data_IF_102778120705
#
_entry.id   IF_102778120705
#
_cell.length_a   1.000
_cell.length_b   1.000
_cell.length_c   1.000
_cell.angle_alpha   90.00
_cell.angle_beta   90.00
_cell.angle_gamma   90.00
#
_symmetry.space_group_name_H-M   'P 1'
#
loop_
_entity.id
_entity.type
_entity.pdbx_description
1 polymer ?
#
# COMPACT_ATOMS: atom_id res chain seq x y z
N UNK A 1 20.84 22.36 -7.27
CA UNK A 1 20.17 21.11 -6.24
C UNK A 1 20.79 19.90 -6.47
N UNK A 2 20.93 19.30 -5.48
CA UNK A 2 21.24 18.12 -5.56
C UNK A 2 20.18 17.13 -6.21
N UNK A 3 20.29 16.36 -7.33
CA UNK A 3 20.03 15.54 -8.28
C UNK A 3 18.80 14.52 -7.19
N UNK A 4 19.82 14.13 -6.47
CA UNK A 4 19.20 12.94 -5.39
C UNK A 4 19.28 13.51 -3.84
N UNK A 5 18.11 13.50 -3.24
CA UNK A 5 18.25 14.08 -1.63
C UNK A 5 17.56 12.98 -1.01
N UNK A 6 18.69 12.86 0.08
CA UNK A 6 17.84 11.64 1.29
C UNK A 6 17.07 12.71 2.21
N UNK A 7 15.85 11.85 2.02
CA UNK A 7 14.63 12.40 3.11
C UNK A 7 14.78 12.26 4.32
N UNK A 8 14.82 13.33 5.05
CA UNK A 8 14.62 13.33 6.46
C UNK A 8 13.12 13.07 7.50
N UNK A 9 12.56 12.39 8.23
CA UNK A 9 11.19 12.29 8.99
C UNK A 9 10.20 13.46 8.66
N UNK A 10 10.54 14.71 8.60
CA UNK A 10 9.86 15.66 8.51
C UNK A 10 9.65 15.64 6.65
N UNK A 11 10.22 16.00 6.09
CA UNK A 11 10.31 15.95 4.49
C UNK A 11 9.41 14.96 4.14
N UNK A 12 9.59 13.31 4.37
CA UNK A 12 8.90 12.59 4.13
C UNK A 12 7.59 12.73 3.98
N UNK A 13 7.29 13.31 5.36
CA UNK A 13 5.69 13.20 5.41
C UNK A 13 5.32 14.59 4.52
N UNK A 14 6.06 15.92 4.51
CA UNK A 14 5.72 16.23 3.40
C UNK A 14 5.62 16.35 1.99
N UNK A 15 6.45 15.27 1.27
CA UNK A 15 5.82 14.63 -0.24
C UNK A 15 4.85 13.84 0.63
N UNK A 16 4.74 13.44 1.32
CA UNK A 16 3.57 12.17 1.28
C UNK A 16 2.24 13.07 0.95
N UNK A 17 2.06 13.76 1.31
CA UNK A 17 1.23 15.15 1.51
C UNK A 17 0.96 15.56 -0.24
N UNK A 18 2.03 15.35 -0.51
CA UNK A 18 1.95 15.69 -2.51
C UNK A 18 1.75 14.63 -3.49
N UNK A 19 1.70 13.52 -3.03
CA UNK A 19 1.23 11.80 -3.06
C UNK A 19 -0.03 12.08 -3.58
N UNK A 20 -0.39 11.46 -4.66
CA UNK A 20 -1.62 10.90 -5.44
C UNK A 20 -1.99 9.19 -5.51
N UNK A 21 -0.92 8.75 -5.42
CA UNK A 21 -0.55 7.41 -5.42
C UNK A 21 0.16 6.90 -4.54
N UNK A 22 0.73 5.57 -4.72
CA UNK A 22 1.68 4.98 -3.90
C UNK A 22 2.48 6.16 -3.33
N UNK A 23 2.69 6.98 -3.56
CA UNK A 23 3.91 7.55 -3.13
C UNK A 23 3.22 8.49 -1.15
N UNK A 24 1.95 8.16 -0.86
CA UNK A 24 0.89 8.86 -0.47
C UNK A 24 1.45 7.43 0.65
N UNK A 25 2.10 6.55 0.56
CA UNK A 25 2.92 5.80 2.06
C UNK A 25 3.77 6.15 1.84
N UNK A 26 4.61 7.03 1.14
CA UNK A 26 6.14 7.28 1.75
C UNK A 26 7.30 6.83 2.88
N UNK A 27 6.48 7.65 3.87
CA UNK A 27 6.82 7.06 5.60
C UNK A 27 6.42 5.62 5.74
N UNK A 28 5.33 4.91 5.37
CA UNK A 28 5.60 3.69 6.12
C UNK A 28 6.72 2.85 5.11
N UNK A 29 6.72 3.33 3.44
CA UNK A 29 7.96 2.57 2.59
C UNK A 29 9.03 3.04 3.42
N UNK A 30 9.66 3.99 3.83
CA UNK A 30 10.96 3.83 4.51
C UNK A 30 11.25 3.20 5.83
N UNK A 31 10.24 2.70 6.10
CA UNK A 31 10.58 1.66 7.39
C UNK A 31 10.63 0.06 6.91
N UNK A 32 10.21 0.10 5.49
CA UNK A 32 9.73 -1.20 4.94
C UNK A 32 11.03 -1.62 4.11
N UNK A 33 11.53 -0.78 3.16
CA UNK A 33 11.93 -0.96 1.68
C UNK A 33 13.45 0.52 2.26
N UNK A 34 13.86 0.70 2.61
CA UNK A 34 14.99 1.07 3.45
C UNK A 34 15.27 2.76 3.30
N UNK A 35 16.37 3.25 3.06
CA UNK A 35 16.58 4.76 2.90
C UNK A 35 15.82 5.24 2.28
N UNK A 36 15.29 6.48 2.44
CA UNK A 36 14.38 7.50 1.37
C UNK A 36 15.40 8.39 1.23
N UNK A 37 14.68 8.49 -0.61
CA UNK A 37 15.29 9.56 -0.74
C UNK A 37 14.57 10.12 -2.02
N UNK A 38 14.48 11.46 -2.58
CA UNK A 38 13.63 11.97 -3.72
C UNK A 38 14.68 12.31 -4.74
N UNK A 39 14.30 11.57 -6.03
CA UNK A 39 14.98 12.19 -7.29
C UNK A 39 14.41 13.44 -8.08
N UNK A 40 15.21 15.09 -8.23
CA UNK A 40 14.84 15.78 -8.69
C UNK A 40 13.53 16.41 -7.79
N UNK A 41 13.06 15.98 -6.80
CA UNK A 41 11.89 16.47 -6.23
C UNK A 41 10.86 15.60 -6.71
N UNK A 42 10.83 14.59 -7.60
CA UNK A 42 9.76 14.04 -8.53
C UNK A 42 9.11 12.70 -7.97
N UNK A 43 10.58 11.90 -8.10
CA UNK A 43 10.91 10.03 -7.85
C UNK A 43 10.90 9.79 -6.49
N UNK A 44 10.61 9.27 -5.76
CA UNK A 44 10.98 8.47 -4.53
C UNK A 44 11.41 7.45 -4.84
N UNK A 45 12.41 7.10 -4.14
CA UNK A 45 13.61 6.20 -3.87
C UNK A 45 14.12 5.62 -2.45
N UNK A 46 13.89 4.29 -2.62
CA UNK A 46 14.15 3.87 -1.19
C UNK A 46 15.52 3.00 -1.54
N UNK A 47 16.74 2.60 -0.99
CA UNK A 47 17.55 2.07 -0.77
C UNK A 47 17.85 1.20 0.33
N UNK A 48 17.70 -0.29 0.47
CA UNK A 48 17.75 -1.17 1.68
C UNK A 48 18.93 -1.69 1.39
N UNK A 49 20.54 -1.24 1.99
CA UNK A 49 21.88 -1.67 1.84
C UNK A 49 22.04 -2.52 2.33
N UNK A 50 21.03 -3.35 3.10
CA UNK A 50 21.71 -5.00 3.78
C UNK A 50 20.91 -5.79 2.46
N UNK A 51 19.96 -5.80 1.54
CA UNK A 51 19.67 -6.91 0.71
C UNK A 51 20.24 -6.27 -0.81
N UNK A 52 20.97 -4.79 -0.50
CA UNK A 52 21.38 -4.16 -2.29
C UNK A 52 19.89 -3.97 -3.14
N UNK A 53 19.06 -3.70 -2.68
CA UNK A 53 17.65 -3.54 -3.36
C UNK A 53 17.43 -2.05 -3.19
N UNK A 54 16.88 -1.72 -5.04
CA UNK A 54 17.19 -0.20 -5.23
C UNK A 54 15.25 -0.38 -5.53
N UNK A 55 14.30 -0.07 -4.65
CA UNK A 55 13.14 0.72 -4.60
C UNK A 55 12.73 1.75 -5.60
N UNK A 56 12.37 1.92 -6.33
CA UNK A 56 11.86 3.24 -7.13
C UNK A 56 10.02 3.33 -7.63
N UNK A 57 9.72 4.40 -6.71
CA UNK A 57 8.24 4.89 -7.47
C UNK A 57 8.25 5.96 -8.68
N UNK A 58 7.74 5.95 -9.44
CA UNK A 58 7.95 6.50 -10.74
C UNK A 58 6.68 7.60 -11.14
N UNK A 59 5.67 7.40 -9.74
CA UNK A 59 4.65 8.39 -10.43
C UNK A 59 5.19 9.61 -9.23
N UNK A 60 4.52 10.82 -10.07
CA UNK A 60 4.88 12.03 -10.12
C UNK A 60 4.91 12.63 -8.81
N UNK A 61 5.24 13.52 -7.94
CA UNK A 61 5.31 13.88 -7.26
C UNK A 61 4.58 15.39 -7.23
N UNK A 62 5.64 15.77 -8.35
CA UNK A 62 5.54 17.41 -9.00
C UNK A 62 5.83 17.80 -10.49
N UNK A 63 6.76 17.50 -10.77
CA UNK A 63 7.14 18.31 -12.54
C UNK A 63 8.11 17.06 -12.80
N UNK A 64 7.11 16.68 -14.27
CA UNK A 64 7.73 15.64 -15.21
C UNK A 64 8.95 15.28 -15.56
N UNK A 65 9.67 14.41 -15.09
CA UNK A 65 11.43 14.23 -14.77
C UNK A 65 11.22 12.75 -15.87
N UNK A 66 12.94 12.61 -16.60
CA UNK A 66 13.08 11.87 -17.59
C UNK A 66 13.10 10.40 -16.19
N UNK A 67 12.32 9.57 -16.13
CA UNK A 67 12.66 8.08 -15.80
C UNK A 67 13.89 7.17 -16.04
N UNK A 68 13.71 6.76 -17.00
CA UNK A 68 15.09 6.52 -17.63
C UNK A 68 16.51 6.84 -16.70
N UNK A 69 16.89 8.55 -16.96
CA UNK A 69 17.78 9.18 -15.95
C UNK A 69 17.41 8.70 -14.71
N UNK A 70 16.26 8.96 -14.14
CA UNK A 70 16.04 8.85 -12.66
C UNK A 70 16.73 7.18 -12.31
N UNK A 71 16.16 6.44 -13.06
CA UNK A 71 16.88 4.98 -12.47
C UNK A 71 18.53 4.34 -13.02
N UNK A 72 18.92 5.29 -13.77
CA UNK A 72 20.14 4.81 -14.27
C UNK A 72 21.39 5.93 -13.28
N UNK A 73 20.77 6.91 -13.14
CA UNK A 73 21.17 7.56 -12.18
C UNK A 73 21.80 7.11 -10.26
N UNK A 74 20.50 6.49 -9.84
CA UNK A 74 20.32 5.83 -8.90
C UNK A 74 21.14 4.60 -9.06
N UNK A 75 20.81 3.89 -9.79
CA UNK A 75 21.60 2.86 -9.87
C UNK A 75 22.97 2.73 -10.01
N UNK A 76 23.51 4.15 -10.51
CA UNK A 76 24.83 3.91 -10.28
C UNK A 76 25.56 4.83 -9.22
N UNK A 77 24.83 5.49 -8.27
CA UNK A 77 24.76 5.83 -6.99
C UNK A 77 25.05 5.09 -6.36
N UNK A 78 23.89 4.07 -5.90
CA UNK A 78 23.91 2.96 -5.35
C UNK A 78 24.28 1.71 -5.05
N UNK A 79 24.77 1.27 -6.78
CA UNK A 79 25.39 0.05 -6.97
C UNK A 79 24.33 -1.46 -6.83
N UNK A 80 23.22 -1.50 -6.83
CA UNK A 80 22.22 -2.76 -6.37
C UNK A 80 22.46 -3.63 -6.78
N UNK A 81 21.87 -4.77 -6.60
CA UNK A 81 22.06 -6.34 -7.08
C UNK A 81 20.71 -5.94 -7.80
N UNK A 82 19.70 -5.42 -7.28
CA UNK A 82 18.22 -5.69 -8.09
C UNK A 82 17.70 -4.53 -8.01
N UNK A 83 16.95 -4.40 -8.81
CA UNK A 83 16.16 -3.01 -8.75
C UNK A 83 14.07 -3.27 -9.04
N UNK A 84 13.28 -2.66 -8.10
CA UNK A 84 11.98 -3.05 -8.24
C UNK A 84 11.55 -2.00 -8.46
N UNK A 85 10.66 -1.51 -8.95
CA UNK A 85 10.10 -0.09 -9.93
C UNK A 85 8.69 -0.45 -10.29
N UNK A 86 8.08 0.43 -9.47
CA UNK A 86 6.34 0.54 -9.31
C UNK A 86 6.28 2.02 -10.27
N UNK A 87 5.32 1.87 -11.76
CA UNK A 87 5.44 3.22 -12.65
C UNK A 87 3.91 2.88 -13.78
N UNK A 88 3.60 3.88 -13.91
CA UNK A 88 2.40 4.31 -14.37
C UNK A 88 2.37 3.93 -16.31
N UNK A 89 3.45 3.29 -16.83
CA UNK A 89 3.54 2.69 -17.76
C UNK A 89 5.17 1.91 -17.90
N UNK A 90 4.97 0.90 -18.63
CA UNK A 90 5.56 -0.07 -19.06
C UNK A 90 6.94 0.19 -19.77
N UNK A 91 8.42 -0.24 -18.40
CA UNK A 91 9.24 0.41 -18.63
C UNK A 91 10.04 -0.83 -19.78
N UNK A 92 10.99 -0.76 -20.19
CA UNK A 92 11.86 -1.50 -21.09
C UNK A 92 12.50 -2.19 -20.24
N UNK A 93 12.63 -3.81 -21.27
CA UNK A 93 13.33 -5.23 -20.76
C UNK A 93 14.33 -4.71 -20.08
N UNK A 94 15.60 -4.15 -20.50
CA UNK A 94 16.84 -4.09 -20.39
C UNK A 94 17.29 -2.84 -20.06
N UNK A 95 17.65 -2.20 -18.90
CA UNK A 95 18.32 -0.68 -18.44
C UNK A 95 19.11 -1.04 -17.94
N UNK A 96 20.31 -0.64 -18.46
CA UNK A 96 22.01 -0.80 -18.37
C UNK A 96 22.33 -1.93 -18.17
N UNK A 97 22.95 -2.28 -16.82
CA UNK A 97 23.17 -3.40 -16.88
C UNK A 97 22.46 -4.70 -16.06
N UNK A 98 20.77 -4.07 -16.13
CA UNK A 98 19.83 -4.97 -15.71
C UNK A 98 18.82 -5.90 -16.67
N UNK A 99 18.12 -6.60 -16.32
CA UNK A 99 17.46 -7.28 -17.19
C UNK A 99 16.10 -7.52 -16.18
N UNK A 100 14.99 -6.83 -17.21
CA UNK A 100 13.73 -7.51 -15.90
C UNK A 100 13.06 -9.09 -15.81
N UNK A 101 13.43 -9.67 -14.80
CA UNK A 101 13.15 -10.70 -14.48
C UNK A 101 11.16 -11.18 -14.51
N UNK A 102 10.29 -9.70 -13.57
CA UNK A 102 9.28 -9.94 -13.78
C UNK A 102 8.90 -8.73 -14.10
N UNK A 103 7.52 -8.73 -15.04
CA UNK A 103 6.16 -7.94 -15.02
C UNK A 103 4.96 -8.26 -14.44
N UNK A 104 4.46 -7.33 -13.78
CA UNK A 104 3.09 -7.29 -13.47
C UNK A 104 2.67 -5.72 -13.91
N UNK A 105 1.04 -5.97 -13.76
CA UNK A 105 0.18 -5.16 -14.50
C UNK A 105 -0.87 -5.37 -13.25
N UNK A 106 -1.32 -3.86 -12.39
CA UNK A 106 -2.60 -3.81 -12.16
C UNK A 106 -2.90 -2.59 -12.14
N UNK A 107 -3.98 -2.15 -11.45
CA UNK A 107 -4.62 -0.82 -11.15
C UNK A 107 -5.30 -0.33 -9.41
N UNK A 108 -4.87 0.33 -9.68
CA UNK A 108 -5.39 1.38 -8.46
C UNK A 108 -6.83 1.43 -8.33
N UNK A 109 -7.43 1.05 -6.79
CA UNK A 109 -9.06 1.42 -7.11
C UNK A 109 -9.43 2.23 -5.84
N UNK A 110 -10.46 3.31 -6.38
CA UNK A 110 -10.66 4.51 -5.57
C UNK A 110 -12.05 4.63 -5.13
N UNK A 111 -12.67 5.15 -3.77
CA UNK A 111 -14.12 5.58 -3.79
C UNK A 111 -14.05 7.21 -3.92
N UNK A 112 -15.29 7.48 -5.04
CA UNK A 112 -15.58 8.90 -4.94
C UNK A 112 -16.61 9.26 -3.49
N UNK A 113 -16.11 9.35 -2.73
CA UNK A 113 -16.89 10.15 -1.15
C UNK A 113 -18.02 10.28 -1.33
N UNK A 114 -17.90 12.19 -2.15
CA UNK A 114 -18.71 12.59 -2.33
C UNK A 114 -20.22 11.94 -3.07
N UNK A 115 -20.03 11.45 -3.92
CA UNK A 115 -21.39 10.05 -4.77
C UNK A 115 -21.32 8.91 -3.92
N UNK A 116 -20.59 8.42 -2.89
CA UNK A 116 -20.98 7.41 -2.31
C UNK A 116 -22.48 7.27 -1.41
N UNK A 117 -23.41 6.55 -1.31
CA UNK A 117 -24.61 6.49 -0.73
C UNK A 117 -24.28 5.80 0.63
N UNK A 118 -23.82 6.80 1.80
CA UNK A 118 -23.72 5.88 3.00
C UNK A 118 -25.15 5.06 3.57
N UNK A 119 -26.35 5.63 3.21
CA UNK A 119 -27.44 5.53 3.35
C UNK A 119 -27.64 3.69 2.78
N UNK A 120 -26.97 3.54 1.91
CA UNK A 120 -27.26 1.95 1.34
C UNK A 120 -28.49 2.03 0.62
N UNK A 121 -29.07 3.02 0.39
CA UNK A 121 -30.45 2.95 -0.43
C UNK A 121 -30.24 2.41 -1.74
N UNK A 122 -31.56 1.95 -2.45
CA UNK A 122 -31.51 1.50 -3.77
C UNK A 122 -30.73 0.03 -4.33
N UNK A 123 -31.33 -0.51 -5.71
CA UNK A 123 -31.20 -1.87 -6.03
C UNK A 123 -29.50 -2.20 -5.87
N UNK A 124 -28.40 -1.00 -6.67
CA UNK A 124 -27.16 -1.02 -6.41
C UNK A 124 -26.45 -1.52 -5.10
N UNK A 125 -26.61 -0.95 -4.31
CA UNK A 125 -26.51 -1.11 -2.51
C UNK A 125 -26.95 -2.33 -1.63
N UNK A 126 -27.74 -3.09 -2.88
CA UNK A 126 -28.66 -4.72 -1.61
C UNK A 126 -28.01 -5.75 -1.58
N UNK A 127 -27.06 -5.97 -2.23
CA UNK A 127 -25.71 -6.89 -1.74
C UNK A 127 -25.05 -6.12 0.09
N UNK A 128 -24.72 -4.79 -0.33
CA UNK A 128 -24.01 -4.23 0.68
C UNK A 128 -24.93 -3.94 1.86
N UNK A 129 -25.76 -3.69 1.87
CA UNK A 129 -26.63 -3.35 3.16
C UNK A 129 -26.88 -4.44 3.60
N UNK A 130 -26.90 -5.78 3.08
CA UNK A 130 -27.29 -7.12 3.53
C UNK A 130 -26.57 -7.42 4.55
N UNK A 131 -25.06 -7.35 4.09
CA UNK A 131 -23.67 -7.62 4.35
C UNK A 131 -23.51 -6.64 5.52
N UNK A 132 -23.65 -5.81 5.61
CA UNK A 132 -23.57 -4.67 6.93
C UNK A 132 -24.56 -5.08 7.83
N UNK A 133 -25.90 -4.68 7.56
CA UNK A 133 -26.56 -5.34 8.55
C UNK A 133 -26.34 -6.15 9.32
N UNK A 134 -25.71 -7.83 8.54
CA UNK A 134 -25.59 -8.92 8.95
C UNK A 134 -24.29 -9.09 10.33
N UNK A 135 -23.33 -8.03 9.53
CA UNK A 135 -21.92 -7.91 10.57
C UNK A 135 -22.78 -7.01 11.91
N UNK A 136 -23.67 -5.86 11.84
CA UNK A 136 -24.50 -5.38 13.48
C UNK A 136 -25.15 -6.31 13.74
N UNK A 137 -25.83 -7.23 13.16
CA UNK A 137 -26.53 -8.47 13.84
C UNK A 137 -25.83 -8.98 14.79
N UNK A 138 -25.00 -9.30 14.22
CA UNK A 138 -24.06 -10.10 15.05
C UNK A 138 -22.80 -10.01 15.98
N UNK A 139 -23.80 -8.02 15.80
CA UNK A 139 -22.43 -7.28 17.03
C UNK A 139 -21.08 -6.98 16.93
N UNK A 140 -20.86 -6.69 15.44
CA UNK A 140 -19.99 -6.00 15.45
C UNK A 140 -19.40 -5.34 15.54
N UNK A 141 -18.39 -4.29 16.30
CA UNK A 141 -18.16 -2.86 16.71
C UNK A 141 -16.84 -2.71 16.33
N UNK A 142 -16.62 -1.19 15.76
CA UNK A 142 -15.48 -0.73 15.41
C UNK A 142 -14.68 0.08 16.71
N UNK A 143 -13.34 -0.33 16.84
CA UNK A 143 -12.47 1.16 17.81
C UNK A 143 -11.64 1.69 17.01
N UNK A 144 -10.80 2.60 16.83
CA UNK A 144 -10.15 3.52 16.79
C UNK A 144 -8.93 3.33 17.52
N UNK A 145 -7.64 3.17 16.77
CA UNK A 145 -6.75 3.10 17.93
C UNK A 145 -5.18 3.38 17.35
N UNK A 146 -4.13 3.16 17.82
CA UNK A 146 -2.90 3.76 17.88
C UNK A 146 -1.61 2.25 18.01
N UNK A 147 -2.23 1.81 18.69
CA UNK A 147 -0.76 0.64 19.55
C UNK A 147 -1.72 -0.51 18.97
N UNK A 148 -0.86 -1.46 18.69
CA UNK A 148 -0.93 -2.95 18.33
C UNK A 148 -0.89 -3.62 19.88
N UNK A 149 -1.73 -4.29 20.30
CA UNK A 149 -1.81 -5.37 20.88
C UNK A 149 -1.32 -6.34 20.75
N UNK A 150 -1.36 -7.58 21.51
CA UNK A 150 -0.60 -9.11 21.01
C UNK A 150 -1.73 -9.66 19.79
N UNK A 151 -2.64 -9.42 19.99
CA UNK A 151 -4.20 -9.66 18.90
C UNK A 151 -3.87 -9.13 17.33
N UNK A 152 -3.22 -8.18 17.64
CA UNK A 152 -3.20 -7.67 16.06
C UNK A 152 -1.80 -8.61 15.58
N UNK A 153 -0.86 -8.80 16.39
CA UNK A 153 0.43 -10.07 15.56
C UNK A 153 -0.09 -11.20 15.64
N UNK A 154 -1.00 -11.96 16.47
CA UNK A 154 -1.73 -12.97 16.00
C UNK A 154 -2.42 -12.89 14.75
N UNK A 155 -3.27 -11.68 14.52
CA UNK A 155 -4.09 -12.02 13.34
C UNK A 155 -3.02 -11.51 11.83
N UNK A 156 -1.63 -10.64 12.11
CA UNK A 156 -0.48 -10.66 10.95
C UNK A 156 -0.15 -12.21 10.87
N UNK A 157 0.28 -12.82 12.07
CA UNK A 157 0.69 -14.36 11.81
C UNK A 157 -0.38 -15.20 11.21
N UNK A 158 -1.49 -14.94 11.53
CA UNK A 158 -2.69 -16.10 10.76
C UNK A 158 -2.53 -16.05 9.42
N UNK A 159 -2.41 -14.35 8.92
CA UNK A 159 -2.74 -13.77 7.61
C UNK A 159 -1.55 -14.50 7.20
N UNK A 160 -0.24 -14.35 7.04
CA UNK A 160 1.40 -14.73 6.63
C UNK A 160 1.00 -16.25 6.33
N UNK A 161 0.93 -17.04 7.75
CA UNK A 161 0.39 -18.49 7.56
C UNK A 161 -0.40 -18.61 6.21
N UNK A 162 -1.13 -18.21 6.05
CA UNK A 162 -2.35 -18.35 5.11
C UNK A 162 -2.03 -18.23 3.74
N UNK A 163 -1.51 -17.04 3.56
CA UNK A 163 -1.33 -16.27 2.67
C UNK A 163 0.10 -16.31 1.19
N UNK A 164 1.01 -17.39 1.81
CA UNK A 164 2.61 -17.83 1.50
C UNK A 164 2.89 -15.88 1.11
N UNK A 165 2.91 -15.09 2.14
CA UNK A 165 2.95 -14.15 1.68
C UNK A 165 4.50 -13.98 1.00
N UNK A 166 4.83 -12.90 -0.29
CA UNK A 166 6.29 -12.77 -0.27
C UNK A 166 7.34 -11.94 0.78
N UNK A 167 8.62 -11.61 0.10
CA UNK A 167 9.59 -10.62 0.97
C UNK A 167 8.78 -9.50 1.22
N UNK A 168 8.16 -8.79 0.59
CA UNK A 168 7.71 -7.69 0.12
C UNK A 168 6.92 -7.12 1.26
N UNK A 169 5.35 -8.04 1.24
CA UNK A 169 4.56 -7.73 2.10
C UNK A 169 5.18 -8.23 3.44
N UNK A 170 5.87 -9.31 3.61
CA UNK A 170 6.56 -9.71 4.76
C UNK A 170 7.35 -8.53 5.45
N UNK A 171 7.96 -7.70 4.95
CA UNK A 171 8.36 -6.35 5.20
C UNK A 171 7.71 -5.39 5.82
N UNK A 172 6.39 -4.96 5.24
CA UNK A 172 5.46 -4.09 5.57
C UNK A 172 4.95 -4.35 6.72
N UNK A 173 4.64 -5.86 7.33
CA UNK A 173 3.86 -6.41 8.24
C UNK A 173 5.08 -6.42 9.55
N UNK A 174 5.83 -6.38 9.30
CA UNK A 174 6.89 -6.49 9.87
C UNK A 174 7.08 -4.66 10.73
N UNK A 175 6.77 -3.51 9.75
CA UNK A 175 7.13 -2.04 9.93
C UNK A 175 6.13 -1.58 10.29
N UNK A 176 4.78 -2.34 10.53
CA UNK A 176 3.02 -1.74 10.85
C UNK A 176 3.88 -1.00 12.65
N UNK A 177 4.11 -1.67 13.40
CA UNK A 177 4.45 -1.24 14.48
C UNK A 177 5.47 0.01 14.97
N UNK A 178 6.42 0.43 14.11
CA UNK A 178 7.15 1.07 13.47
C UNK A 178 6.36 2.40 13.15
N UNK A 179 5.39 2.05 12.03
CA UNK A 179 4.91 3.13 11.77
C UNK A 179 3.62 3.75 12.42
N UNK A 180 3.02 2.86 13.57
CA UNK A 180 2.62 3.80 14.00
C UNK A 180 3.45 4.58 15.51
N UNK A 181 4.18 3.73 15.69
CA UNK A 181 4.68 4.46 16.90
C UNK A 181 5.92 5.67 16.37
N UNK A 182 6.38 5.78 15.18
CA UNK A 182 6.67 7.39 14.82
C UNK A 182 5.74 8.02 13.85
N UNK A 183 5.17 7.98 12.94
CA UNK A 183 4.16 8.65 12.38
C UNK A 183 2.91 9.43 13.28
N UNK A 184 2.30 10.30 12.60
CA UNK A 184 1.30 10.54 13.67
C UNK A 184 0.03 10.18 12.74
N UNK A 185 -0.32 10.36 11.72
CA UNK A 185 -1.07 10.06 11.18
C UNK A 185 -1.71 8.70 11.25
N UNK A 186 -1.03 7.40 10.82
CA UNK A 186 -1.57 6.20 10.83
C UNK A 186 -2.57 5.67 12.01
N UNK A 187 -3.44 5.11 11.75
CA UNK A 187 -4.72 4.71 12.82
C UNK A 187 -4.64 3.12 12.33
N UNK A 188 -4.85 2.71 14.17
CA UNK A 188 -5.57 0.82 13.57
C UNK A 188 -6.90 1.26 13.74
N UNK A 189 -7.87 0.70 12.41
CA UNK A 189 -9.40 0.41 12.58
C UNK A 189 -9.53 -0.51 12.91
N UNK A 190 -9.82 -1.21 14.23
CA UNK A 190 -10.04 -2.61 15.08
C UNK A 190 -11.76 -2.64 15.08
N UNK A 191 -11.70 -3.69 14.29
CA UNK A 191 -13.11 -4.53 14.57
C UNK A 191 -13.51 -5.92 15.29
N UNK A 192 -13.61 -5.86 16.18
CA UNK A 192 -14.33 -6.62 17.06
C UNK A 192 -15.70 -7.24 17.21
N UNK A 193 -15.70 -8.80 18.02
CA UNK A 193 -17.07 -9.25 18.42
C UNK A 193 -16.95 -9.83 19.03
N UNK A 194 -17.55 -9.34 20.57
CA UNK A 194 -17.79 -9.88 21.86
C UNK A 194 -16.30 -9.71 22.60
N UNK A 195 -15.92 -8.41 22.26
CA UNK A 195 -14.36 -8.03 23.06
C UNK A 195 -13.14 -8.72 22.47
N UNK A 196 -13.41 -9.86 21.14
CA UNK A 196 -12.47 -10.48 20.93
C UNK A 196 -12.05 -9.41 19.16
N UNK A 197 -10.81 -9.33 19.11
CA UNK A 197 -10.30 -8.47 17.40
C UNK A 197 -10.33 -9.57 16.61
N UNK A 198 -11.29 -9.48 15.91
CA UNK A 198 -11.55 -10.41 14.43
C UNK A 198 -11.25 -9.71 13.28
N UNK A 199 -10.60 -8.49 13.10
CA UNK A 199 -9.42 -7.84 12.20
C UNK A 199 -9.62 -6.33 12.23
N UNK A 200 -8.47 -6.08 11.76
CA UNK A 200 -8.04 -4.49 11.43
C UNK A 200 -7.48 -3.72 10.06
N UNK A 201 -7.94 -2.78 10.50
CA UNK A 201 -7.09 -2.18 9.03
C UNK A 201 -6.02 -1.45 9.53
N UNK A 202 -4.94 -1.00 8.96
CA UNK A 202 -4.11 0.01 9.26
C UNK A 202 -4.36 1.08 8.09
N UNK A 203 -4.79 1.93 8.52
CA UNK A 203 -5.46 3.56 7.59
C UNK A 203 -4.39 4.60 7.55
N UNK A 204 -4.22 5.30 7.05
CA UNK A 204 -3.92 6.77 6.96
C UNK A 204 -4.12 7.62 6.50
N UNK A 205 -3.38 8.80 6.44
CA UNK A 205 -4.32 10.01 6.54
C UNK A 205 -3.78 10.94 5.72
N UNK A 206 -4.17 11.73 4.55
CA UNK A 206 -3.65 12.43 3.93
C UNK A 206 -4.25 13.99 3.05
N UNK A 207 -3.97 14.41 2.33
CA UNK A 207 -4.87 15.58 1.97
C UNK A 207 -6.29 16.04 1.92
N UNK A 208 -6.83 14.98 0.73
CA UNK A 208 -8.12 14.86 0.55
C UNK A 208 -8.23 12.98 0.36
N UNK A 209 -7.37 12.69 0.66
CA UNK A 209 -7.45 10.66 0.73
C UNK A 209 -7.46 10.38 2.51
N UNK A 210 -8.15 9.60 2.24
CA UNK A 210 -8.01 8.37 3.51
C UNK A 210 -7.59 7.23 2.51
N UNK A 211 -6.78 6.38 2.64
CA UNK A 211 -5.82 5.14 2.65
C UNK A 211 -5.86 4.14 3.18
N UNK A 212 -6.01 2.81 2.51
CA UNK A 212 -6.05 1.32 3.19
C UNK A 212 -4.69 0.64 3.21
N UNK A 213 -3.86 0.73 3.81
CA UNK A 213 -2.49 0.34 3.24
C UNK A 213 -2.66 -1.19 3.47
N UNK A 214 -3.44 -1.63 4.29
CA UNK A 214 -3.09 -3.35 5.25
C UNK A 214 -3.98 -3.37 5.79
N UNK A 215 -4.76 -4.93 5.51
CA UNK A 215 -5.68 -5.39 6.28
C UNK A 215 -5.91 -6.46 6.51
N UNK A 216 -5.92 -7.37 7.60
CA UNK A 216 -5.59 -8.62 8.37
C UNK A 216 -7.00 -8.99 8.78
N UNK A 217 -7.89 -9.88 8.53
CA UNK A 217 -9.22 -10.31 8.80
C UNK A 217 -9.04 -11.97 9.21
N UNK A 218 -9.90 -12.34 10.19
CA UNK A 218 -9.95 -13.63 10.45
C UNK A 218 -11.60 -13.61 9.39
N UNK A 219 -11.93 -15.36 9.45
CA UNK A 219 -12.73 -15.94 8.43
C UNK A 219 -14.04 -15.48 9.33
N UNK A 220 -14.66 -14.39 9.26
CA UNK A 220 -15.76 -13.74 9.93
C UNK A 220 -16.89 -13.70 8.48
N UNK A 221 -18.25 -13.81 9.02
CA UNK A 221 -19.10 -13.70 7.78
C UNK A 221 -19.14 -11.59 8.06
N UNK A 222 -19.13 -11.12 6.71
CA UNK A 222 -19.16 -9.65 6.50
C UNK A 222 -18.23 -8.97 7.40
N UNK A 223 -17.08 -9.23 7.89
CA UNK A 223 -15.96 -8.97 8.46
C UNK A 223 -15.76 -7.47 7.34
N UNK A 224 -14.85 -7.69 6.46
CA UNK A 224 -14.73 -7.08 4.97
C UNK A 224 -15.60 -5.85 4.60
N UNK A 225 -16.48 -6.32 4.45
CA UNK A 225 -17.76 -4.83 4.46
C UNK A 225 -18.36 -4.37 5.49
N UNK A 226 -18.05 -5.02 6.48
CA UNK A 226 -18.37 -4.09 7.75
C UNK A 226 -17.36 -3.17 7.82
N UNK A 227 -16.46 -3.40 8.11
CA UNK A 227 -14.93 -2.80 8.34
C UNK A 227 -14.90 -1.36 7.01
N UNK A 228 -15.14 -1.84 5.67
CA UNK A 228 -14.98 -0.75 4.76
C UNK A 228 -16.04 -0.10 5.00
N UNK A 229 -17.22 -0.63 4.70
CA UNK A 229 -18.26 0.45 5.57
C UNK A 229 -18.29 2.16 6.42
N UNK A 230 -17.76 1.29 7.76
CA UNK A 230 -17.07 2.09 8.73
C UNK A 230 -16.04 2.97 8.17
N UNK A 231 -15.15 2.74 7.68
CA UNK A 231 -14.32 3.60 6.41
C UNK A 231 -14.42 4.29 6.13
N UNK A 232 -15.33 4.31 5.26
CA UNK A 232 -16.38 4.71 4.25
C UNK A 232 -17.19 6.10 4.96
N UNK A 233 -18.16 5.99 6.41
CA UNK A 233 -18.73 6.84 6.84
C UNK A 233 -17.61 7.26 7.54
N UNK A 234 -16.42 6.94 8.44
CA UNK A 234 -15.48 7.96 8.77
C UNK A 234 -15.00 8.91 7.94
N UNK A 235 -14.47 8.33 6.63
CA UNK A 235 -13.91 9.34 5.89
C UNK A 235 -14.89 10.63 5.48
N UNK A 236 -16.36 10.48 5.33
CA UNK A 236 -17.01 11.06 4.98
C UNK A 236 -17.18 12.40 6.24
N UNK A 237 -17.51 12.16 7.21
CA UNK A 237 -17.59 12.28 8.49
C UNK A 237 -15.97 13.74 8.68
N UNK A 238 -15.25 12.93 8.18
CA UNK A 238 -14.04 13.86 8.44
C UNK A 238 -14.14 14.86 6.55
N UNK A 239 -14.48 14.66 6.04
CA UNK A 239 -14.61 15.71 5.12
C UNK A 239 -13.62 15.01 3.97
N UNK A 240 -12.89 13.41 3.56
CA UNK A 240 -12.03 13.74 2.71
C UNK A 240 -13.03 13.38 1.32
N UNK A 241 -12.26 13.49 0.56
CA UNK A 241 -12.97 13.44 -0.93
C UNK A 241 -12.66 12.09 -1.53
N UNK A 242 -11.70 11.71 -0.91
CA UNK A 242 -11.16 9.77 -1.47
C UNK A 242 -11.38 9.35 -0.73
N UNK A 243 -11.60 7.82 -0.93
CA UNK A 243 -11.11 6.26 -0.17
C UNK A 243 -10.19 5.70 -0.99
N UNK A 244 -8.68 5.67 -0.57
CA UNK A 244 -8.04 4.55 -1.42
C UNK A 244 -7.93 3.58 -0.96
N UNK A 245 -8.34 2.31 -1.64
CA UNK A 245 -8.52 1.07 -1.34
C UNK A 245 -7.40 0.16 -1.82
N UNK A 246 -6.48 0.57 -2.53
CA UNK A 246 -4.64 0.05 -2.93
C UNK A 246 -4.98 -0.89 -4.42
N UNK A 247 -3.99 -1.95 -4.38
CA UNK A 247 -4.21 -2.48 -5.90
C UNK A 247 -5.23 -3.47 -6.18
N UNK A 248 -5.53 -4.26 -7.20
CA UNK A 248 -6.45 -5.51 -7.19
C UNK A 248 -6.12 -6.47 -6.75
N UNK A 249 -4.74 -6.25 -7.09
CA UNK A 249 -4.36 -7.99 -7.11
C UNK A 249 -4.48 -8.83 -7.16
N UNK A 250 -5.68 -9.38 -7.58
CA UNK A 250 -6.59 -10.52 -8.07
C UNK A 250 -7.69 -9.91 -8.75
N UNK A 251 -8.78 -11.20 -9.42
CA UNK A 251 -9.90 -10.93 -9.71
C UNK A 251 -10.91 -10.61 -8.55
N UNK A 252 -10.61 -11.77 -7.42
CA UNK A 252 -11.38 -11.60 -6.47
C UNK A 252 -11.46 -10.17 -5.58
N UNK A 253 -10.50 -9.49 -5.21
CA UNK A 253 -10.11 -8.30 -4.82
C UNK A 253 -10.48 -7.24 -5.87
N UNK A 254 -10.32 -7.28 -7.00
CA UNK A 254 -10.84 -6.45 -8.12
C UNK A 254 -12.31 -6.51 -7.85
N UNK A 255 -13.17 -7.62 -7.94
CA UNK A 255 -14.73 -7.71 -7.53
C UNK A 255 -15.05 -6.84 -6.33
N UNK A 256 -14.58 -7.21 -5.24
CA UNK A 256 -14.92 -6.73 -4.20
C UNK A 256 -14.63 -5.44 -4.30
N UNK A 257 -14.05 -4.49 -4.17
CA UNK A 257 -13.20 -3.02 -4.82
C UNK A 257 -14.54 -2.60 -5.34
N UNK A 258 -14.78 -3.32 -6.60
CA UNK A 258 -16.27 -2.91 -7.75
C UNK A 258 -17.62 -2.97 -7.21
N UNK A 259 -17.59 -4.39 -6.60
CA UNK A 259 -18.85 -4.30 -5.37
C UNK A 259 -18.98 -2.68 -4.49
N UNK A 260 -18.13 -2.18 -4.14
CA UNK A 260 -18.08 -1.27 -3.44
C UNK A 260 -18.35 0.68 -4.29
N UNK A 261 -18.31 0.73 -5.21
CA UNK A 261 -18.63 1.32 -6.24
C UNK A 261 -17.12 2.05 -6.31
N UNK A 262 -16.26 1.25 -6.19
CA UNK A 262 -14.37 1.89 -6.43
C UNK A 262 -14.29 1.99 -7.80
N UNK A 263 -13.05 2.81 -8.62
CA UNK A 263 -13.27 2.93 -10.11
C UNK A 263 -11.52 3.10 -9.62
N UNK A 264 -11.30 2.74 -10.93
CA UNK A 264 -9.98 2.04 -11.02
C UNK A 264 -9.18 3.71 -11.44
N UNK A 265 -7.73 4.38 -10.90
CA UNK A 265 -7.81 5.73 -10.94
C UNK A 265 -6.60 5.54 -11.73
N UNK A 266 -5.50 4.33 -11.39
CA UNK A 266 -4.07 4.81 -11.90
C UNK A 266 -4.16 2.98 -12.70
N UNK A 267 -3.10 3.34 -13.42
CA UNK A 267 -2.49 2.08 -13.91
C UNK A 267 -0.92 2.16 -13.47
N UNK A 268 -0.61 0.69 -12.82
CA UNK A 268 0.65 0.02 -12.31
C UNK A 268 1.27 -0.71 -13.00
N UNK A 269 2.72 -0.22 -13.51
CA UNK A 269 3.81 -1.69 -13.77
C UNK A 269 4.10 -1.84 -12.51
N UNK A 270 4.47 -2.80 -12.08
CA UNK A 270 5.48 -3.47 -10.87
C UNK A 270 6.47 -4.21 -12.08
N UNK A 271 7.55 -3.75 -11.98
CA UNK A 271 8.78 -4.16 -12.58
C UNK A 271 10.15 -4.49 -11.88
N UNK A 272 10.45 -5.81 -12.15
CA UNK A 272 11.68 -6.36 -11.01
C UNK A 272 13.25 -6.93 -11.88
N UNK A 273 14.16 -5.91 -12.16
CA UNK A 273 15.14 -6.12 -12.47
C UNK A 273 16.56 -6.66 -11.92
N UNK A 274 17.29 -7.68 -12.51
CA UNK A 274 18.62 -8.14 -11.82
C UNK A 274 19.73 -7.80 -12.72
N UNK A 275 20.64 -7.48 -11.62
CA UNK A 275 21.57 -7.01 -12.23
C UNK A 275 22.51 -8.31 -12.96
N UNK A 276 23.25 -7.95 -14.44
CA UNK A 276 23.62 -9.14 -15.23
C UNK A 276 24.70 -10.14 -14.39
N UNK A 277 24.91 -10.97 -14.28
CA UNK A 277 26.21 -12.10 -13.39
C UNK A 277 25.87 -12.34 -12.12
N UNK A 278 24.58 -11.71 -11.67
CA UNK A 278 24.12 -11.86 -10.26
C UNK A 278 23.77 -13.51 -10.09
N UNK A 279 22.82 -14.05 -11.44
CA UNK A 279 22.58 -15.30 -11.58
C UNK A 279 22.72 -16.24 -11.24
N UNK A 280 24.42 -16.32 -10.69
CA UNK A 280 24.86 -17.78 -9.84
C UNK A 280 24.87 -17.37 -8.36
N UNK A 281 23.73 -16.90 -7.71
CA UNK A 281 23.79 -17.13 -6.24
C UNK A 281 21.70 -17.85 -5.69
N UNK A 282 21.10 -17.75 -7.25
CA UNK A 282 19.98 -18.41 -6.89
C UNK A 282 19.26 -20.10 -6.84
N UNK A 283 20.75 -20.46 -7.46
CA UNK A 283 20.61 -22.15 -8.46
C UNK A 283 20.72 -23.03 -6.82
N UNK A 284 21.02 -22.59 -5.25
CA UNK A 284 21.13 -23.53 -4.56
C UNK A 284 20.06 -23.65 -3.65
N UNK A 285 18.59 -22.87 -3.70
CA UNK A 285 17.68 -23.12 -3.13
C UNK A 285 16.40 -24.09 -3.84
N UNK A 286 17.27 -24.73 -5.00
CA UNK A 286 15.91 -25.83 -5.40
C UNK A 286 16.92 -27.39 -5.58
N UNK A 287 16.87 -28.23 -4.70
CA UNK A 287 16.99 -29.45 -4.16
C UNK A 287 16.37 -30.21 -3.11
#
# INVERSE_FOLDING_TARGET
>A
MATLKRLTKNTLILYQQSGHFDEHLASFYSLAFGEPYVYKDTYLVYYDRFSKILYLSLFELNVCEDKLQCIETTAKLFDPEEIVITSPEKLQTDIGDFHCVNINFDRDYQIYLPKFNETLEGNAYKQLRYRVHNAIKRGYYLEIGRKMAPAHYHLVACHETAKKCDLWDSQLYLGIRDYLKHFASPLLFNVFSNAMLIGFDVVDFLNDTMTIPLGFYLNYPSLTDFILFKEIVYAKEKGYTWLDLGWACNSGVELFKKKWMAEPRFEIWAQEYVKNGVKDRIVLEGK
#
